data_IF_778821940704
#
_entry.id   IF_778821940704
#
_cell.length_a   1.000
_cell.length_b   1.000
_cell.length_c   1.000
_cell.angle_alpha   90.00
_cell.angle_beta   90.00
_cell.angle_gamma   90.00
#
_symmetry.space_group_name_H-M   'P 1'
#
loop_
_entity.id
_entity.type
_entity.pdbx_description
1 polymer ?
#
# COMPACT_ATOMS: atom_id res chain seq x y z
N UNK A 1 31.71 -4.51 6.61
CA UNK A 1 30.69 -5.10 5.51
C UNK A 1 31.22 -4.17 4.62
N UNK A 2 31.54 -4.49 3.13
CA UNK A 2 30.91 -3.76 2.17
C UNK A 2 30.13 -3.09 2.04
N UNK A 3 29.50 -2.24 1.08
CA UNK A 3 28.38 -1.75 0.40
C UNK A 3 27.57 -2.82 -0.52
N UNK A 4 27.79 -3.38 -0.97
CA UNK A 4 26.90 -4.55 -1.64
C UNK A 4 26.58 -5.56 -0.58
N UNK A 5 28.05 -6.11 -0.01
CA UNK A 5 27.73 -7.16 1.52
C UNK A 5 25.86 -6.55 2.40
N UNK A 6 26.40 -5.06 2.54
CA UNK A 6 25.33 -4.54 3.55
C UNK A 6 24.11 -4.44 2.84
N UNK A 7 24.19 -4.24 1.64
CA UNK A 7 22.92 -3.78 0.81
C UNK A 7 22.15 -5.43 0.40
N UNK A 8 23.14 -6.73 0.68
CA UNK A 8 22.20 -7.95 0.18
C UNK A 8 21.59 -8.41 1.16
N UNK A 9 22.16 -7.83 2.54
CA UNK A 9 21.99 -8.18 3.65
C UNK A 9 20.47 -7.08 4.71
N UNK A 10 20.63 -6.13 3.69
CA UNK A 10 19.39 -5.23 4.02
C UNK A 10 18.62 -5.81 3.13
N UNK A 11 18.68 -6.08 1.73
CA UNK A 11 17.27 -6.58 1.02
C UNK A 11 16.86 -7.77 1.44
N UNK A 12 17.84 -8.89 1.85
CA UNK A 12 17.47 -10.00 2.65
C UNK A 12 16.42 -9.94 3.79
N UNK A 13 16.09 -8.76 4.47
CA UNK A 13 15.67 -8.64 5.45
C UNK A 13 13.71 -8.21 4.90
N UNK A 14 13.73 -7.88 3.70
CA UNK A 14 12.53 -7.64 3.08
C UNK A 14 11.81 -8.83 2.33
N UNK A 15 12.78 -9.83 1.49
CA UNK A 15 12.38 -11.06 0.82
C UNK A 15 11.48 -11.70 1.94
N UNK A 16 11.52 -11.85 3.47
CA UNK A 16 10.42 -12.80 3.78
C UNK A 16 8.96 -12.20 3.67
N UNK A 17 8.90 -11.12 3.90
CA UNK A 17 7.43 -9.66 3.56
C UNK A 17 7.45 -9.53 1.92
N UNK A 18 8.26 -10.21 0.90
CA UNK A 18 7.86 -10.07 -0.38
C UNK A 18 6.46 -10.22 -0.69
N UNK A 19 5.64 -9.35 -1.53
CA UNK A 19 4.01 -9.78 -2.03
C UNK A 19 4.29 -10.13 -3.62
N UNK A 20 4.43 -11.64 -3.45
CA UNK A 20 4.62 -12.09 -4.94
C UNK A 20 3.11 -12.37 -5.79
N UNK A 21 3.22 -12.48 -7.09
CA UNK A 21 2.30 -12.31 -8.19
C UNK A 21 1.66 -14.19 -7.88
N UNK A 22 0.44 -13.98 -8.03
CA UNK A 22 0.00 -15.80 -8.23
C UNK A 22 0.49 -16.52 -9.71
N UNK A 23 0.83 -15.62 -10.67
CA UNK A 23 1.67 -16.56 -11.78
C UNK A 23 2.95 -16.67 -11.12
N UNK A 24 3.94 -15.64 -10.60
CA UNK A 24 5.16 -16.18 -10.12
C UNK A 24 5.04 -17.47 -9.25
N UNK A 25 3.85 -17.72 -8.23
CA UNK A 25 3.74 -19.24 -7.31
C UNK A 25 3.30 -20.06 -8.07
N UNK A 26 2.97 -20.07 -9.02
CA UNK A 26 2.06 -21.21 -9.87
C UNK A 26 3.47 -21.35 -10.63
N UNK A 27 4.66 -20.48 -11.01
CA UNK A 27 5.92 -20.77 -12.32
C UNK A 27 6.95 -21.41 -11.42
N UNK A 28 6.83 -20.89 -10.23
CA UNK A 28 8.02 -21.38 -9.55
C UNK A 28 8.23 -22.78 -9.01
N UNK A 29 9.45 -23.12 -9.62
CA UNK A 29 9.75 -23.87 -9.97
C UNK A 29 10.73 -25.23 -8.34
N UNK A 30 10.22 -24.10 -6.82
CA UNK A 30 10.66 -24.13 -5.69
C UNK A 30 12.08 -23.20 -5.46
N UNK A 31 12.51 -22.67 -6.31
CA UNK A 31 13.53 -21.71 -6.24
C UNK A 31 13.05 -20.58 -5.28
N UNK A 32 13.55 -20.26 -3.99
CA UNK A 32 13.43 -18.91 -3.17
C UNK A 32 14.37 -18.12 -3.72
N UNK A 33 13.51 -16.91 -4.32
CA UNK A 33 14.09 -15.37 -4.82
C UNK A 33 15.51 -15.04 -3.29
N UNK A 34 16.23 -14.79 -4.28
CA UNK A 34 17.59 -14.20 -3.66
C UNK A 34 17.64 -12.40 -3.88
N UNK A 35 18.37 -11.85 -2.51
CA UNK A 35 18.44 -10.21 -2.85
C UNK A 35 19.09 -9.91 -4.54
N UNK A 36 19.83 -10.86 -5.23
CA UNK A 36 20.37 -10.26 -5.87
C UNK A 36 19.29 -10.58 -7.64
N UNK A 37 18.12 -10.81 -7.79
CA UNK A 37 17.55 -11.40 -8.31
C UNK A 37 16.53 -9.44 -8.73
N UNK A 38 16.64 -8.74 -7.50
CA UNK A 38 15.98 -7.76 -7.57
C UNK A 38 17.09 -6.53 -7.56
N UNK A 39 17.48 -6.66 -8.39
CA UNK A 39 18.62 -5.97 -9.06
C UNK A 39 18.73 -4.26 -9.11
N UNK A 40 17.51 -3.52 -9.58
CA UNK A 40 17.06 -2.32 -9.67
C UNK A 40 17.34 -2.04 -7.89
N UNK A 41 16.15 -2.24 -7.14
CA UNK A 41 16.40 -2.57 -5.64
C UNK A 41 17.36 -2.82 -5.07
N UNK A 42 18.20 -3.82 -5.41
CA UNK A 42 19.67 -3.50 -4.26
C UNK A 42 20.76 -2.36 -5.00
N UNK A 43 20.40 -2.63 -6.47
CA UNK A 43 21.43 -0.85 -6.89
C UNK A 43 20.96 0.45 -6.09
N UNK A 44 19.71 0.29 -5.89
CA UNK A 44 19.03 1.89 -5.16
C UNK A 44 19.30 1.75 -3.59
N UNK A 45 19.66 0.50 -3.17
CA UNK A 45 20.11 0.56 -1.64
C UNK A 45 21.81 0.66 -1.53
N UNK A 46 22.58 -0.32 -2.44
CA UNK A 46 24.00 0.15 -2.60
C UNK A 46 24.57 1.26 -2.65
N UNK A 47 23.49 2.19 -3.59
CA UNK A 47 23.77 3.99 -4.08
C UNK A 47 23.91 4.69 -2.90
N UNK A 48 23.08 3.99 -1.54
CA UNK A 48 22.70 4.79 -0.44
C UNK A 48 23.73 4.41 0.36
N UNK A 49 23.67 3.30 0.76
CA UNK A 49 24.66 2.68 1.50
C UNK A 49 26.51 3.08 1.41
N UNK A 50 27.02 3.08 -0.39
CA UNK A 50 27.91 3.93 -0.30
C UNK A 50 28.28 4.87 0.14
N UNK A 51 27.29 5.59 0.10
CA UNK A 51 27.54 7.13 0.50
C UNK A 51 27.37 7.32 1.73
N UNK A 52 26.93 6.64 2.66
CA UNK A 52 26.98 6.49 4.06
C UNK A 52 25.13 7.25 4.28
N UNK A 53 24.51 7.73 3.72
CA UNK A 53 23.23 7.81 4.34
C UNK A 53 21.96 7.40 4.61
N UNK A 54 21.64 7.85 5.29
CA UNK A 54 20.03 7.01 5.88
C UNK A 54 19.34 6.36 4.45
N UNK A 55 19.20 4.99 4.91
CA UNK A 55 18.36 4.44 3.48
C UNK A 55 16.81 5.38 3.95
N UNK A 56 16.02 5.88 3.07
CA UNK A 56 14.78 6.38 2.41
C UNK A 56 14.20 5.58 1.97
N UNK A 57 12.73 4.52 2.33
CA UNK A 57 11.62 3.91 2.12
C UNK A 57 10.38 4.77 1.77
N UNK A 58 10.05 4.82 0.56
CA UNK A 58 8.39 5.33 -0.15
C UNK A 58 7.37 4.09 -0.15
N UNK A 59 6.66 4.22 0.74
CA UNK A 59 5.67 3.25 0.08
C UNK A 59 4.17 4.32 0.06
N UNK A 60 3.87 3.92 -1.10
CA UNK A 60 1.92 4.53 -1.45
C UNK A 60 1.36 3.37 -1.25
N UNK A 61 0.02 3.94 -0.37
CA UNK A 61 -0.93 3.49 0.36
C UNK A 61 -1.49 4.42 1.32
N UNK A 62 -2.12 2.99 2.18
CA UNK A 62 -3.20 3.99 3.86
C UNK A 62 -3.91 4.69 2.94
N UNK A 63 -4.91 5.12 2.23
CA UNK A 63 -5.68 5.99 1.37
C UNK A 63 -6.67 6.63 2.61
N UNK A 64 -7.75 5.39 2.52
CA UNK A 64 -8.76 5.23 3.41
C UNK A 64 -9.00 3.80 3.99
N UNK A 65 -9.93 3.63 4.69
CA UNK A 65 -11.07 2.64 5.08
C UNK A 65 -11.69 1.99 3.84
N UNK A 66 -12.15 1.52 3.15
CA UNK A 66 -12.92 0.67 2.29
C UNK A 66 -14.67 1.26 2.97
N UNK A 67 -15.05 1.79 1.73
CA UNK A 67 -16.83 2.17 1.99
C UNK A 67 -17.57 1.42 2.27
N UNK A 68 -17.24 0.12 1.98
CA UNK A 68 -17.87 -1.11 2.10
C UNK A 68 -18.18 -2.02 3.53
N UNK A 69 -19.04 -2.11 4.37
CA UNK A 69 -19.40 -2.10 6.24
C UNK A 69 -18.69 -3.44 6.11
N UNK A 70 -18.98 -4.23 5.27
CA UNK A 70 -18.71 -5.43 4.86
C UNK A 70 -17.42 -6.09 4.92
N UNK A 71 -16.40 -5.26 4.74
CA UNK A 71 -14.96 -5.52 4.20
C UNK A 71 -14.57 -4.73 5.74
N UNK A 72 -14.58 -3.96 6.62
CA UNK A 72 -14.11 -3.18 7.68
C UNK A 72 -14.58 -2.91 8.67
N UNK A 73 -14.10 -2.49 9.82
CA UNK A 73 -14.73 -2.60 11.24
C UNK A 73 -15.28 -1.15 11.26
N UNK A 74 -14.66 -0.14 10.54
CA UNK A 74 -15.04 1.07 10.41
C UNK A 74 -13.99 1.98 9.74
N UNK A 75 -14.55 3.43 9.12
CA UNK A 75 -14.52 4.18 8.37
C UNK A 75 -13.07 4.65 8.93
N UNK A 76 -12.02 4.59 9.99
CA UNK A 76 -10.82 4.93 10.81
C UNK A 76 -9.89 3.94 10.95
N UNK A 77 -8.47 4.13 10.76
CA UNK A 77 -7.45 3.18 11.17
C UNK A 77 -8.04 2.66 12.65
N UNK A 78 -7.26 0.81 12.32
CA UNK A 78 -7.93 -0.11 13.17
C UNK A 78 -6.44 -0.77 13.71
N UNK A 79 -6.78 -1.82 14.20
CA UNK A 79 -5.45 -2.72 14.81
C UNK A 79 -4.86 -3.29 13.56
N UNK A 80 -5.63 -3.33 12.12
CA UNK A 80 -5.12 -3.64 10.76
C UNK A 80 -3.80 -2.76 10.37
N UNK A 81 -4.31 -1.27 10.63
CA UNK A 81 -3.34 -0.38 10.67
C UNK A 81 -2.64 0.05 11.12
N UNK A 82 -2.31 -0.47 12.39
CA UNK A 82 -1.37 0.31 13.81
C UNK A 82 -0.48 -1.16 13.39
N UNK A 83 -1.27 -2.54 13.39
CA UNK A 83 -0.06 -3.15 13.31
C UNK A 83 0.88 -3.32 12.03
N UNK A 84 0.59 -2.71 10.65
CA UNK A 84 1.13 -2.91 9.20
C UNK A 84 2.37 -1.71 9.90
N UNK A 85 2.15 -0.60 10.68
CA UNK A 85 2.92 0.58 11.00
C UNK A 85 3.83 0.51 11.58
N UNK A 86 3.53 -0.75 13.10
CA UNK A 86 4.49 -1.65 14.18
C UNK A 86 5.51 -2.12 13.09
N UNK A 87 4.69 -2.86 12.07
CA UNK A 87 5.83 -3.84 11.31
C UNK A 87 6.81 -3.06 10.69
N UNK A 88 6.42 -1.98 9.76
CA UNK A 88 7.16 -1.08 8.86
C UNK A 88 8.27 0.33 9.70
N UNK A 89 7.76 0.51 11.04
CA UNK A 89 9.02 0.79 12.22
C UNK A 89 9.76 -0.05 12.57
N UNK A 90 9.37 -2.01 12.60
CA UNK A 90 10.13 -2.42 12.93
C UNK A 90 11.77 -2.70 12.34
N UNK A 91 10.82 -3.16 10.44
CA UNK A 91 11.70 -3.11 9.55
C UNK A 91 13.02 -2.28 9.39
N UNK A 92 12.74 -1.05 9.76
CA UNK A 92 13.44 0.01 9.82
C UNK A 92 14.68 -0.27 11.02
N UNK A 93 13.80 -0.34 12.21
CA UNK A 93 14.60 -0.70 13.40
C UNK A 93 16.00 -1.84 13.22
N UNK A 94 15.69 -3.01 12.48
CA UNK A 94 16.39 -3.96 11.84
C UNK A 94 17.65 -3.84 11.16
N UNK A 95 17.24 -3.14 10.15
CA UNK A 95 17.83 -2.26 9.32
C UNK A 95 18.58 -1.18 9.92
N UNK A 96 18.78 -0.26 10.83
CA UNK A 96 19.51 0.54 11.88
C UNK A 96 20.17 -0.58 12.53
N UNK A 97 20.13 -1.65 12.87
CA UNK A 97 20.79 -2.49 13.56
C UNK A 97 21.95 -2.87 12.58
N UNK A 98 21.71 -3.02 11.51
CA UNK A 98 22.44 -3.91 10.37
C UNK A 98 23.58 -2.50 9.86
N UNK A 99 23.05 -1.23 9.63
CA UNK A 99 23.61 -0.30 8.92
C UNK A 99 23.34 1.27 10.20
N UNK A 100 24.17 1.55 10.27
CA UNK A 100 24.22 2.36 11.15
C UNK A 100 23.62 4.09 10.87
N UNK A 101 23.51 4.49 10.02
CA UNK A 101 23.34 5.32 9.46
C UNK A 101 21.69 5.04 9.63
N UNK A 102 20.65 4.24 9.29
CA UNK A 102 19.60 3.68 9.62
C UNK A 102 18.71 3.91 8.53
N UNK A 103 17.60 3.90 8.57
CA UNK A 103 16.55 3.82 7.84
C UNK A 103 15.24 4.16 7.87
N UNK A 104 14.58 5.28 7.25
CA UNK A 104 13.14 6.18 7.27
C UNK A 104 12.42 5.17 6.71
N UNK A 105 11.08 5.07 7.03
CA UNK A 105 9.74 5.33 5.58
C UNK A 105 8.89 6.13 5.87
N UNK A 106 8.39 6.92 4.48
CA UNK A 106 7.59 7.60 4.43
C UNK A 106 6.69 6.43 3.81
N UNK A 107 5.32 7.24 4.57
CA UNK A 107 3.88 6.29 3.40
C UNK A 107 3.41 7.50 3.58
N UNK A 108 3.38 7.34 2.10
CA UNK A 108 2.73 8.28 1.24
C UNK A 108 1.27 7.75 0.76
N UNK A 109 0.21 8.59 1.38
CA UNK A 109 -0.59 8.35 1.67
C UNK A 109 -1.59 8.96 0.35
N UNK A 110 -2.48 7.82 -0.46
CA UNK A 110 -2.75 8.20 -2.00
C UNK A 110 -4.56 8.42 -2.02
N UNK A 111 -4.28 8.70 -0.76
CA UNK A 111 -6.22 8.74 -0.54
C UNK A 111 -6.65 9.96 -1.68
N UNK A 112 -6.27 11.69 -1.31
CA UNK A 112 -6.56 12.56 -1.73
C UNK A 112 -6.65 12.83 -3.14
N UNK A 113 -5.66 12.33 -4.08
CA UNK A 113 -5.72 11.47 -5.44
C UNK A 113 -7.08 10.86 -5.80
N UNK A 114 -7.00 9.86 -5.42
CA UNK A 114 -8.04 8.65 -4.80
C UNK A 114 -9.46 9.26 -4.70
N UNK A 115 -9.66 10.13 -3.85
CA UNK A 115 -11.17 10.86 -3.45
C UNK A 115 -12.32 10.72 -3.94
N UNK A 116 -12.63 11.04 -5.60
CA UNK A 116 -13.61 10.58 -6.51
C UNK A 116 -13.83 9.33 -6.90
N UNK A 117 -12.75 9.05 -7.42
CA UNK A 117 -12.72 7.88 -8.13
C UNK A 117 -12.80 6.84 -7.21
N UNK A 118 -12.92 6.34 -5.79
CA UNK A 118 -13.33 5.78 -4.70
C UNK A 118 -14.47 6.12 -4.10
N UNK A 119 -15.12 7.09 -4.48
CA UNK A 119 -16.08 6.94 -3.54
C UNK A 119 -16.21 7.72 -2.08
N UNK A 120 -15.35 8.01 -1.33
CA UNK A 120 -15.09 8.63 -0.30
C UNK A 120 -14.70 9.90 -0.07
N UNK A 121 -15.51 10.94 0.49
CA UNK A 121 -15.24 12.26 1.34
C UNK A 121 -13.93 12.58 1.44
N UNK A 122 -13.54 13.98 0.87
CA UNK A 122 -12.31 14.55 1.72
C UNK A 122 -12.08 14.34 3.18
N UNK A 123 -13.09 14.83 3.86
CA UNK A 123 -12.74 14.66 5.29
C UNK A 123 -12.78 13.24 6.14
N UNK A 124 -13.62 12.42 5.59
CA UNK A 124 -13.21 10.95 5.68
C UNK A 124 -11.42 10.60 5.47
N UNK A 125 -10.85 11.18 4.03
CA UNK A 125 -9.71 10.68 4.13
C UNK A 125 -8.88 11.75 4.87
N UNK A 126 -8.60 12.91 5.45
CA UNK A 126 -8.03 13.77 6.45
C UNK A 126 -8.26 13.13 7.34
N UNK A 127 -9.20 12.76 8.24
CA UNK A 127 -10.37 11.80 9.48
C UNK A 127 -9.17 10.45 9.61
N UNK A 128 -8.72 9.78 8.66
CA UNK A 128 -8.20 8.27 8.39
C UNK A 128 -6.50 8.88 8.14
N UNK A 129 -6.05 9.94 7.58
CA UNK A 129 -4.72 10.54 7.68
C UNK A 129 -4.16 10.99 8.86
N UNK A 130 -4.96 11.57 9.82
CA UNK A 130 -4.54 12.36 10.76
C UNK A 130 -5.06 11.50 12.21
N UNK A 131 -5.80 10.10 11.84
CA UNK A 131 -5.97 9.14 12.97
C UNK A 131 -4.44 8.03 12.64
N UNK A 132 -3.73 7.28 11.69
CA UNK A 132 -2.35 7.12 11.27
C UNK A 132 -1.45 7.97 11.97
N UNK A 133 -1.49 9.06 11.80
CA UNK A 133 -0.67 10.14 12.42
C UNK A 133 -0.55 10.11 14.03
N UNK A 134 -1.74 10.08 14.46
CA UNK A 134 -1.82 9.78 15.87
C UNK A 134 -1.50 8.39 16.38
N UNK A 135 -1.62 7.60 15.74
CA UNK A 135 -1.24 6.45 16.42
C UNK A 135 0.48 6.21 16.59
N UNK A 136 0.66 6.82 15.38
CA UNK A 136 2.59 6.52 15.19
C UNK A 136 2.94 7.43 16.16
N UNK A 137 2.42 8.50 16.74
CA UNK A 137 2.96 9.25 17.88
C UNK A 137 2.41 8.89 19.16
N UNK A 138 1.33 7.97 19.56
CA UNK A 138 1.03 7.11 20.48
C UNK A 138 1.76 6.12 20.43
N UNK A 139 2.01 5.35 19.76
CA UNK A 139 2.98 4.32 19.18
C UNK A 139 4.76 4.68 19.80
N UNK A 140 5.16 5.69 19.13
CA UNK A 140 6.45 6.14 19.15
C UNK A 140 7.40 5.57 18.40
N UNK A 141 6.40 5.29 16.78
CA UNK A 141 7.31 5.34 15.69
C UNK A 141 8.50 5.85 15.14
N UNK A 142 9.58 6.10 15.78
CA UNK A 142 11.03 6.96 15.41
C UNK A 142 11.00 6.97 13.74
N UNK A 143 10.76 5.74 12.91
CA UNK A 143 11.74 5.68 11.77
C UNK A 143 10.06 5.75 10.60
N UNK A 144 9.11 6.14 11.07
CA UNK A 144 8.17 6.43 10.42
C UNK A 144 7.85 7.97 10.27
N UNK A 145 7.85 8.52 8.80
CA UNK A 145 7.34 9.55 8.47
C UNK A 145 5.66 9.53 7.33
N UNK A 146 4.99 10.69 7.19
CA UNK A 146 3.78 11.08 6.89
C UNK A 146 3.88 11.91 6.00
N UNK A 147 3.55 11.40 4.09
CA UNK A 147 3.21 12.30 3.00
C UNK A 147 1.89 12.18 2.60
N UNK A 148 1.32 12.82 2.10
CA UNK A 148 0.23 13.37 0.97
C UNK A 148 0.29 14.18 0.58
N UNK A 149 -0.71 14.12 -0.65
CA UNK A 149 -1.28 15.44 -1.43
C UNK A 149 -1.31 16.51 -0.97
N UNK A 150 -1.79 16.62 0.07
CA UNK A 150 -1.89 17.68 0.86
C UNK A 150 -0.63 18.61 1.09
N UNK A 151 0.75 17.84 1.23
CA UNK A 151 2.11 18.65 1.97
C UNK A 151 2.23 19.06 0.65
N UNK A 152 1.95 18.82 -0.89
CA UNK A 152 2.20 19.64 -1.99
C UNK A 152 1.61 20.48 -2.68
N UNK A 153 0.07 20.07 -2.05
CA UNK A 153 -1.16 21.18 -2.95
C UNK A 153 -1.94 21.23 -1.26
N UNK A 154 -1.55 22.26 -0.76
CA UNK A 154 -1.95 22.29 0.92
C UNK A 154 -3.91 23.50 0.60
N UNK A 155 -4.75 22.74 1.24
CA UNK A 155 -6.35 22.94 1.00
C UNK A 155 -7.03 22.50 0.28
N UNK A 156 -8.47 22.47 0.94
CA UNK A 156 -9.51 21.60 0.03
C UNK A 156 -9.60 21.49 -1.59
N UNK A 157 -9.37 20.30 -2.34
CA UNK A 157 -9.44 20.45 -3.37
C UNK A 157 -10.48 20.02 -4.49
N UNK A 158 -10.98 21.26 -5.03
CA UNK A 158 -12.21 20.69 -5.84
C UNK A 158 -11.95 19.19 -6.95
N UNK A 159 -12.76 19.15 -7.77
CA UNK A 159 -12.34 17.89 -9.12
C UNK A 159 -11.20 18.41 -9.57
N UNK A 160 -11.39 19.40 -10.10
CA UNK A 160 -10.71 19.89 -11.31
C UNK A 160 -9.23 20.55 -10.70
N UNK A 161 -8.80 21.07 -10.11
CA UNK A 161 -7.81 20.85 -9.10
C UNK A 161 -6.98 19.94 -9.16
N UNK A 162 -7.75 18.40 -8.87
CA UNK A 162 -7.10 17.67 -9.00
C UNK A 162 -7.05 16.79 -10.28
N UNK A 163 -7.85 16.94 -10.97
CA UNK A 163 -7.62 16.63 -12.43
C UNK A 163 -6.40 17.00 -13.15
N UNK A 164 -6.27 18.70 -12.97
CA UNK A 164 -5.11 18.69 -13.26
C UNK A 164 -3.80 18.43 -12.80
N UNK A 165 -4.04 18.09 -11.82
CA UNK A 165 -2.59 17.08 -11.03
C UNK A 165 -2.64 16.02 -11.32
N UNK A 166 -3.94 15.28 -11.72
CA UNK A 166 -3.90 14.06 -12.82
C UNK A 166 -3.17 14.24 -14.38
N UNK A 167 -3.65 15.26 -15.19
CA UNK A 167 -3.16 15.64 -16.27
C UNK A 167 -2.06 15.58 -16.41
N UNK A 168 -1.70 16.52 -15.10
CA UNK A 168 0.24 17.04 -15.62
C UNK A 168 1.15 15.81 -15.16
N UNK A 169 0.51 14.85 -14.07
CA UNK A 169 1.91 13.89 -13.65
C UNK A 169 0.94 12.49 -14.50
N UNK A 170 0.25 11.76 -14.94
CA UNK A 170 -0.61 10.96 -15.22
C UNK A 170 -0.54 10.31 -16.66
N UNK A 171 -0.47 9.49 -17.22
CA UNK A 171 -0.64 9.16 -19.08
C UNK A 171 -2.21 9.70 -19.19
N UNK A 172 -2.20 9.99 -20.37
CA UNK A 172 -3.67 9.99 -21.33
C UNK A 172 -4.21 8.64 -21.22
N UNK A 173 -5.79 8.70 -21.00
CA UNK A 173 -6.57 8.08 -20.76
C UNK A 173 -6.21 6.48 -21.96
N UNK A 174 -6.20 7.18 -22.91
CA UNK A 174 -6.14 6.15 -24.22
C UNK A 174 -4.36 5.85 -24.54
N UNK A 175 -3.56 6.35 -24.28
CA UNK A 175 -2.40 5.64 -24.11
C UNK A 175 -2.13 4.95 -22.76
N UNK A 176 -2.86 4.95 -22.09
CA UNK A 176 -3.12 4.27 -20.25
C UNK A 176 -3.75 2.68 -20.98
N UNK A 177 -4.63 2.57 -22.13
CA UNK A 177 -5.78 1.87 -22.49
C UNK A 177 -4.62 0.89 -23.39
N UNK A 178 -4.12 1.49 -23.55
CA UNK A 178 -2.93 1.15 -24.95
C UNK A 178 -2.02 -0.24 -24.07
N UNK A 179 -1.46 0.88 -22.61
CA UNK A 179 -0.31 -0.24 -21.83
C UNK A 179 -0.98 -0.98 -21.37
N UNK A 180 -2.19 -0.73 -20.76
CA UNK A 180 -2.49 -2.06 -20.22
C UNK A 180 -2.94 -3.01 -20.81
N UNK A 181 -3.20 -3.25 -22.43
CA UNK A 181 -3.21 -4.26 -23.33
C UNK A 181 -1.97 -4.78 -23.53
N UNK A 182 -0.48 -4.22 -23.22
CA UNK A 182 0.32 -4.76 -24.01
C UNK A 182 1.11 -5.26 -22.63
N UNK A 183 0.87 -4.25 -21.66
CA UNK A 183 1.77 -5.25 -20.49
C UNK A 183 1.05 -6.07 -19.16
N UNK A 184 1.66 -7.16 -19.01
CA UNK A 184 0.77 -8.17 -18.09
C UNK A 184 0.77 -7.89 -16.84
N UNK A 185 1.74 -6.50 -16.11
CA UNK A 185 1.48 -6.42 -14.75
C UNK A 185 0.57 -5.48 -14.70
N UNK A 186 0.37 -4.71 -15.61
CA UNK A 186 -0.42 -3.24 -15.65
C UNK A 186 -1.53 -4.13 -16.55
N UNK A 187 -2.06 -5.01 -16.75
CA UNK A 187 -3.60 -6.18 -16.86
C UNK A 187 -3.73 -6.54 -15.86
N UNK A 188 -2.17 -7.01 -14.89
CA UNK A 188 -3.15 -7.90 -13.66
C UNK A 188 -3.27 -6.77 -12.45
N UNK A 189 -2.62 -5.55 -12.71
CA UNK A 189 -3.14 -4.39 -11.46
C UNK A 189 -4.54 -4.18 -12.00
N UNK A 190 -5.18 -3.94 -12.81
CA UNK A 190 -6.11 -3.08 -13.53
C UNK A 190 -7.19 -4.07 -13.34
N UNK A 191 -6.99 -5.43 -13.40
CA UNK A 191 -8.03 -6.43 -13.04
C UNK A 191 -8.02 -6.17 -11.55
N UNK A 192 -7.29 -6.44 -10.49
CA UNK A 192 -7.06 -6.04 -9.30
C UNK A 192 -7.82 -4.91 -8.94
N UNK A 193 -7.77 -3.86 -9.11
CA UNK A 193 -8.29 -2.88 -9.45
C UNK A 193 -9.79 -2.97 -9.42
N UNK A 194 -10.22 -3.11 -10.71
CA UNK A 194 -11.76 -3.81 -10.61
C UNK A 194 -12.06 -4.63 -10.01
N UNK A 195 -11.69 -5.66 -9.10
CA UNK A 195 -12.29 -6.26 -8.26
C UNK A 195 -12.68 -5.40 -6.87
N UNK A 196 -11.45 -4.82 -6.74
CA UNK A 196 -12.26 -4.00 -5.58
C UNK A 196 -12.76 -3.08 -5.34
N UNK A 197 -13.06 -2.23 -7.09
CA UNK A 197 -14.10 -1.25 -7.01
C UNK A 197 -15.41 -1.89 -6.89
N UNK A 198 -15.61 -3.15 -7.55
CA UNK A 198 -16.98 -4.44 -7.62
C UNK A 198 -17.10 -4.23 -6.66
N UNK A 199 -16.39 -4.89 -5.73
CA UNK A 199 -16.78 -5.36 -3.92
C UNK A 199 -16.98 -3.80 -3.23
N UNK A 200 -16.62 -2.75 -3.76
CA UNK A 200 -17.06 -1.70 -2.64
C UNK A 200 -18.27 -0.96 -3.23
N UNK A 201 -18.54 -1.48 -4.46
CA UNK A 201 -19.65 -0.44 -4.83
C UNK A 201 -21.10 -1.24 -4.24
N UNK A 202 -21.25 -1.42 -2.86
CA UNK A 202 -22.50 -1.86 -1.98
C UNK A 202 -23.97 -1.19 -2.57
N UNK A 203 -23.62 0.00 -2.61
CA UNK A 203 -25.20 0.99 -3.19
C UNK A 203 -25.43 0.74 -4.68
N UNK A 204 -25.02 0.05 -5.59
CA UNK A 204 -25.54 -0.47 -6.77
C UNK A 204 -26.30 -0.96 -6.87
N UNK A 205 -27.50 -0.47 -7.34
CA UNK A 205 -29.16 -0.90 -7.69
C UNK A 205 -29.27 -1.29 -9.19
N UNK A 206 -28.55 -1.28 -10.09
CA UNK A 206 -28.17 -1.92 -11.02
C UNK A 206 -28.10 -3.08 -11.46
N UNK A 207 -28.00 -4.18 -12.65
CA UNK A 207 -27.34 -5.14 -12.66
C UNK A 207 -25.68 -5.56 -12.64
N UNK A 208 -25.34 -7.07 -11.91
CA UNK A 208 -24.11 -7.06 -11.78
C UNK A 208 -23.36 -6.44 -13.18
N UNK A 209 -23.72 -7.19 -14.08
CA UNK A 209 -22.84 -6.94 -15.58
C UNK A 209 -23.26 -5.41 -15.75
N UNK A 210 -23.78 -4.56 -15.28
CA UNK A 210 -23.50 -2.65 -15.73
C UNK A 210 -22.39 -2.59 -14.42
N UNK A 211 -22.44 -2.65 -13.27
CA UNK A 211 -22.07 -2.40 -12.42
C UNK A 211 -20.50 -2.78 -12.70
N UNK A 212 -20.48 -4.15 -13.12
CA UNK A 212 -18.96 -4.46 -14.24
C UNK A 212 -18.13 -3.93 -14.85
N UNK A 213 -19.25 -3.55 -15.73
CA UNK A 213 -18.79 -2.17 -17.22
C UNK A 213 -17.83 -1.14 -15.94
N UNK A 214 -19.13 -0.77 -15.63
CA UNK A 214 -18.66 0.82 -14.60
C UNK A 214 -17.65 0.81 -14.28
N UNK A 215 -17.47 -0.52 -13.09
CA UNK A 215 -16.26 -0.22 -12.49
C UNK A 215 -14.71 -0.87 -13.26
N UNK A 216 -15.00 -0.99 -14.79
CA UNK A 216 -14.23 -1.53 -15.62
C UNK A 216 -13.28 0.04 -15.93
N UNK A 217 -14.64 0.75 -16.56
CA UNK A 217 -13.87 2.39 -16.70
C UNK A 217 -13.12 3.19 -15.82
N UNK A 218 -14.13 3.36 -14.42
CA UNK A 218 -13.70 3.89 -13.38
C UNK A 218 -11.93 3.39 -13.05
N UNK A 219 -11.66 1.30 -13.26
CA UNK A 219 -10.39 1.10 -13.10
C UNK A 219 -9.30 2.34 -13.66
N UNK A 220 -9.52 2.26 -14.78
CA UNK A 220 -8.60 3.31 -15.83
C UNK A 220 -8.05 4.78 -15.05
N UNK A 221 -9.32 5.13 -14.20
CA UNK A 221 -8.84 6.71 -13.51
C UNK A 221 -8.01 6.14 -12.27
N UNK A 222 -8.74 4.65 -11.79
CA UNK A 222 -7.79 4.92 -10.49
C UNK A 222 -6.54 4.59 -11.25
N UNK A 223 -6.31 3.41 -11.84
CA UNK A 223 -4.52 3.44 -12.53
C UNK A 223 -4.09 4.54 -12.81
N UNK A 224 -4.55 5.87 -13.52
CA UNK A 224 -4.02 7.04 -14.24
C UNK A 224 -3.79 7.84 -12.41
N UNK A 225 -4.54 7.38 -11.55
CA UNK A 225 -4.58 8.25 -10.30
C UNK A 225 -2.83 7.90 -9.66
N UNK A 226 -2.99 6.36 -9.55
CA UNK A 226 -2.09 5.63 -8.94
C UNK A 226 -0.56 6.01 -9.78
N UNK A 227 -0.81 5.86 -11.25
CA UNK A 227 1.25 6.29 -11.80
C UNK A 227 1.44 8.08 -11.54
N UNK A 228 0.01 8.60 -11.53
CA UNK A 228 0.14 10.40 -11.14
C UNK A 228 0.62 10.73 -9.89
N UNK A 229 0.23 9.72 -8.86
CA UNK A 229 0.67 9.53 -7.62
C UNK A 229 2.26 9.08 -7.38
N UNK A 230 2.71 8.09 -8.30
CA UNK A 230 3.53 7.49 -8.81
C UNK A 230 4.81 8.74 -8.65
N UNK A 231 4.57 8.97 -9.83
CA UNK A 231 5.57 10.26 -10.32
C UNK A 231 5.78 11.26 -9.06
N UNK A 232 4.86 12.05 -8.63
CA UNK A 232 4.64 13.23 -7.33
C UNK A 232 5.78 12.83 -6.36
N UNK A 233 5.42 11.26 -6.07
CA UNK A 233 6.30 10.74 -4.96
C UNK A 233 7.81 10.53 -5.74
N UNK A 234 7.94 10.21 -6.45
CA UNK A 234 9.25 10.48 -7.11
C UNK A 234 9.90 11.76 -7.41
N UNK A 235 9.22 12.41 -7.80
CA UNK A 235 9.91 13.75 -7.66
C UNK A 235 9.89 14.49 -6.29
N UNK A 236 9.32 14.25 -5.08
CA UNK A 236 9.67 14.09 -4.00
C UNK A 236 10.80 13.38 -3.40
N UNK A 237 10.96 12.03 -3.81
CA UNK A 237 11.79 11.52 -3.44
C UNK A 237 12.41 10.51 -4.34
N UNK A 238 13.69 11.35 -5.24
CA UNK A 238 14.13 11.06 -5.80
C UNK A 238 14.81 9.76 -5.79
N UNK A 239 15.71 9.82 -4.71
CA UNK A 239 16.56 8.37 -4.42
C UNK A 239 16.01 7.32 -3.30
N UNK A 240 15.03 7.92 -2.80
CA UNK A 240 14.01 6.92 -2.03
C UNK A 240 13.79 5.37 -2.63
N UNK A 241 14.05 4.04 -1.68
CA UNK A 241 13.62 3.05 -2.36
C UNK A 241 12.27 2.34 -2.58
N UNK A 242 11.55 2.32 -3.83
CA UNK A 242 10.20 2.33 -4.08
C UNK A 242 9.47 0.98 -3.38
N UNK A 243 8.75 1.12 -2.49
CA UNK A 243 8.03 -0.01 -2.16
C UNK A 243 6.68 -0.04 -2.54
N UNK A 244 5.88 -1.04 -2.66
CA UNK A 244 4.30 -1.38 -3.28
C UNK A 244 3.63 -2.18 -2.28
N UNK A 245 2.27 -1.73 -2.54
CA UNK A 245 1.63 -2.23 -1.79
C UNK A 245 0.72 -3.85 -2.54
N UNK A 246 1.37 -3.66 -4.09
CA UNK A 246 1.01 -4.85 -4.95
C UNK A 246 2.32 -5.62 -5.46
N UNK A 247 2.07 -6.58 -5.67
CA UNK A 247 3.07 -7.75 -6.26
C UNK A 247 3.91 -7.26 -7.34
N UNK A 248 5.67 -7.11 -7.59
CA UNK A 248 6.11 -6.53 -8.60
C UNK A 248 6.65 -7.75 -9.03
N UNK A 249 7.18 -7.75 -9.94
CA UNK A 249 8.48 -8.29 -10.69
C UNK A 249 9.64 -8.00 -10.22
N UNK A 250 10.72 -9.20 -9.93
CA UNK A 250 12.01 -8.74 -9.37
C UNK A 250 12.76 -7.90 -9.83
N UNK A 251 12.70 -7.67 -11.43
CA UNK A 251 13.09 -6.37 -12.43
C UNK A 251 12.84 -5.12 -11.67
N UNK A 252 11.67 -4.98 -11.41
CA UNK A 252 10.81 -3.74 -11.35
C UNK A 252 11.99 -3.10 -10.14
N UNK A 253 11.46 -1.26 -10.53
CA UNK A 253 11.73 -0.44 -9.79
C UNK A 253 11.11 -0.81 -8.51
N UNK A 254 10.07 -1.02 -8.08
CA UNK A 254 9.41 -1.24 -7.19
C UNK A 254 9.41 -2.65 -6.50
N UNK A 255 9.40 -2.71 -5.22
CA UNK A 255 9.63 -3.96 -4.33
C UNK A 255 8.31 -4.10 -3.88
N UNK A 256 7.78 -5.23 -4.29
CA UNK A 256 6.37 -5.80 -3.26
C UNK A 256 6.26 -6.28 -2.28
N UNK A 257 6.04 -5.11 -1.33
CA UNK A 257 5.68 -5.61 0.41
C UNK A 257 4.32 -6.37 0.79
N UNK A 258 4.24 -6.83 1.24
CA UNK A 258 3.18 -7.90 2.28
C UNK A 258 3.33 -7.28 3.77
N UNK A 259 2.52 -6.60 4.20
CA UNK A 259 2.34 -5.41 5.25
C UNK A 259 1.89 -6.55 6.73
N UNK A 260 1.25 -7.23 6.27
CA UNK A 260 0.22 -8.26 7.12
C UNK A 260 -0.42 -9.75 6.44
N UNK A 261 0.14 -10.91 7.40
CA UNK A 261 -0.96 -12.21 6.68
C UNK A 261 -2.13 -11.87 6.43
N UNK A 262 -2.27 -12.55 5.04
CA UNK A 262 -4.05 -12.39 5.02
C UNK A 262 -4.17 -13.60 3.86
N UNK A 263 -5.57 -13.84 3.41
CA UNK A 263 -6.03 -15.15 2.59
C UNK A 263 -6.10 -14.64 1.11
N UNK A 264 -6.17 -13.53 0.67
CA UNK A 264 -5.43 -12.95 -0.57
C UNK A 264 -4.54 -12.59 -0.91
N UNK A 265 -3.42 -12.43 -1.24
CA UNK A 265 -2.31 -11.51 -2.16
C UNK A 265 -2.38 -10.08 -2.35
N UNK A 266 -4.04 -9.72 -2.72
CA UNK A 266 -4.11 -8.57 -3.01
C UNK A 266 -5.02 -7.58 -1.55
N UNK A 267 -4.90 -8.17 -0.63
CA UNK A 267 -5.59 -7.31 0.90
C UNK A 267 -4.58 -6.74 1.56
N UNK A 268 -5.09 -5.31 1.91
CA UNK A 268 -4.25 -4.63 2.58
C UNK A 268 -4.98 -4.16 3.79
N UNK A 269 -4.46 -3.51 4.87
CA UNK A 269 -5.41 -3.34 6.09
C UNK A 269 -6.52 -2.19 6.02
N UNK A 270 -6.93 -1.20 4.98
CA UNK A 270 -7.88 -0.17 4.99
C UNK A 270 -8.87 -1.45 3.75
N UNK A 271 -8.45 -2.84 3.56
CA UNK A 271 -9.88 -3.53 2.83
C UNK A 271 -10.38 -4.64 3.53
N UNK A 272 -10.00 -4.73 4.86
CA UNK A 272 -9.72 -6.00 6.01
C UNK A 272 -10.47 -5.47 7.26
N UNK A 273 -10.66 -6.38 7.91
CA UNK A 273 -10.55 -6.41 9.55
C UNK A 273 -9.74 -7.33 10.15
N UNK A 274 -8.90 -6.97 11.29
CA UNK A 274 -7.65 -7.38 11.89
C UNK A 274 -8.09 -8.77 12.89
N UNK A 275 -7.93 -9.77 12.75
CA UNK A 275 -8.06 -10.43 13.83
C UNK A 275 -6.78 -10.84 14.36
N UNK A 276 -6.51 -10.71 15.66
CA UNK A 276 -5.42 -11.24 16.53
C UNK A 276 -5.70 -12.77 16.65
N UNK A 277 -4.38 -13.27 16.76
CA UNK A 277 -4.22 -15.13 16.92
C UNK A 277 -3.72 -15.06 18.10
N UNK A 278 -3.63 -15.86 18.99
CA UNK A 278 -2.86 -16.31 20.56
C UNK A 278 -1.57 -16.09 20.65
N UNK A 279 -1.15 -15.84 19.61
CA UNK A 279 0.93 -15.64 19.54
C UNK A 279 0.79 -14.13 19.46
N UNK A 280 -0.52 -13.30 19.38
CA UNK A 280 -0.23 -12.01 19.22
C UNK A 280 0.03 -11.47 17.42
N UNK A 281 0.08 -12.50 16.55
CA UNK A 281 -0.20 -12.02 15.70
C UNK A 281 -0.82 -11.64 14.74
N UNK A 282 -1.28 -10.64 13.87
CA UNK A 282 -2.62 -9.98 13.17
C UNK A 282 -2.43 -10.40 11.87
N UNK A 283 -4.17 -11.34 11.86
CA UNK A 283 -4.46 -12.01 10.21
C UNK A 283 -5.59 -10.65 9.87
N UNK A 284 -5.33 -10.47 8.62
CA UNK A 284 -6.43 -9.81 7.58
C UNK A 284 -7.19 -10.37 6.92
N UNK A 285 -8.55 -10.28 7.41
CA UNK A 285 -9.73 -10.87 6.21
C UNK A 285 -11.17 -9.97 6.58
N UNK A 286 -11.85 -10.93 5.74
CA UNK A 286 -12.91 -9.86 5.48
C UNK A 286 -13.74 -9.67 6.71
N UNK A 287 -14.88 -8.82 7.35
CA UNK A 287 -15.42 -9.03 7.95
C UNK A 287 -16.26 -9.70 8.24
N UNK A 288 -17.46 -9.38 6.83
CA UNK A 288 -18.22 -10.54 6.59
C UNK A 288 -18.08 -12.11 6.73
N UNK A 289 -16.53 -12.03 6.79
CA UNK A 289 -15.99 -13.89 6.94
C UNK A 289 -15.65 -14.06 8.24
N UNK A 290 -15.78 -13.01 9.55
CA UNK A 290 -15.38 -13.74 10.21
C UNK A 290 -15.70 -14.70 10.91
N UNK A 291 -15.19 -15.64 11.94
CA UNK A 291 -15.32 -17.14 11.97
C UNK A 291 -16.60 -16.49 13.14
N UNK A 292 -17.46 -17.72 13.10
CA UNK A 292 -18.82 -17.72 14.12
C UNK A 292 -17.87 -17.53 15.56
N UNK A 293 -18.33 -16.71 16.62
CA UNK A 293 -17.62 -16.95 17.99
C UNK A 293 -16.44 -16.29 17.97
N UNK A 294 -15.44 -15.57 16.89
CA UNK A 294 -14.88 -14.65 17.13
C UNK A 294 -15.13 -12.94 17.61
N UNK A 295 -14.70 -12.90 18.94
CA UNK A 295 -15.30 -11.57 19.46
C UNK A 295 -14.62 -10.04 19.30
N UNK A 296 -15.30 -9.28 18.96
CA UNK A 296 -15.13 -7.57 18.74
C UNK A 296 -14.52 -7.24 19.78
N UNK A 297 -13.39 -6.41 19.91
CA UNK A 297 -12.30 -5.49 20.60
C UNK A 297 -12.62 -4.57 20.85
N UNK A 298 -12.77 -3.51 21.30
CA UNK A 298 -13.08 -1.99 21.53
C UNK A 298 -11.67 -1.37 22.00
N UNK A 299 -11.29 -0.42 21.47
CA UNK A 299 -10.27 0.66 21.56
C UNK A 299 -10.65 2.02 21.84
N UNK A 300 -10.46 2.58 23.34
CA UNK A 300 -11.33 4.22 23.29
C UNK A 300 -12.50 4.24 23.04
N UNK A 301 -13.40 3.24 22.91
CA UNK A 301 -14.50 2.94 22.50
C UNK A 301 -15.26 2.53 21.09
N UNK A 302 -14.35 2.92 20.12
CA UNK A 302 -14.27 2.10 18.96
C UNK A 302 -14.24 0.87 18.89
N UNK A 303 -14.63 -0.18 17.61
CA UNK A 303 -14.29 -1.53 17.15
C UNK A 303 -12.81 -0.98 16.91
N UNK A 304 -11.63 -2.15 17.54
CA UNK A 304 -10.61 -2.28 16.79
C UNK A 304 -9.99 -3.02 16.19
N UNK A 305 -10.61 -4.93 16.78
CA UNK A 305 -10.10 -6.09 15.83
C UNK A 305 -11.13 -7.25 16.60
N UNK A 306 -10.91 -8.30 15.86
CA UNK A 306 -11.87 -9.40 16.41
C UNK A 306 -10.49 -10.56 17.35
N UNK A 307 -11.13 -10.99 18.16
CA UNK A 307 -10.31 -11.94 18.54
C UNK A 307 -10.53 -13.69 18.54
N UNK A 308 -10.18 -14.06 18.76
CA UNK A 308 -10.09 -15.88 18.42
C UNK A 308 -10.31 -16.82 19.25
#
# INVERSE_FOLDING_TARGET
>A
MSAAETSVQILSLLLPFRRVSRAETEDSSGAVASAKDFVQTLASIESQVATGQPLTFVLPGFPCKSPNPAKVLGALPDDGERASLRFLNQLCTKISALYSPGAVLVVCSDGHIFADAIGVDQDTIDAYFEQLQLIATAEQFQNLRFFSLRDRYPGQMDEQERQSIIDKFGPQLEQLREQVRADATLTSLYRGIIRFLVEDSVDHTGTRSALQRECRNRAYHVLQRSIAWGEIVSERFPTAIRLSIHPQPAKSTKFGLKLLESTSTWTTPWHAAPVRKGDGSVHLIRRDTVPVGARLLYRNGRPDHFAL
#
